data_IF_454758067943
#
_entry.id   IF_454758067943
#
_cell.length_a   1.000
_cell.length_b   1.000
_cell.length_c   1.000
_cell.angle_alpha   90.00
_cell.angle_beta   90.00
_cell.angle_gamma   90.00
#
_symmetry.space_group_name_H-M   'P 1'
#
loop_
_entity.id
_entity.type
_entity.pdbx_description
1 polymer ?
#
# COMPACT_ATOMS: atom_id res chain seq x y z
N UNK A 1 -10.45 11.46 1.79
CA UNK A 1 -9.92 11.86 0.14
C UNK A 1 -10.80 9.89 -0.04
N UNK A 2 -11.44 10.55 -1.18
CA UNK A 2 -12.14 9.29 -2.11
C UNK A 2 -11.86 8.58 -2.92
N UNK A 3 -10.69 9.49 -3.73
CA UNK A 3 -9.54 7.60 -5.13
C UNK A 3 -9.61 7.38 -4.48
N UNK A 4 -8.45 7.01 -3.26
CA UNK A 4 -8.03 6.24 -2.89
C UNK A 4 -8.81 4.79 -2.35
N UNK A 5 -10.15 5.20 -1.88
CA UNK A 5 -10.87 4.16 -1.10
C UNK A 5 -11.85 3.65 -2.55
N UNK A 6 -11.86 4.66 -3.53
CA UNK A 6 -12.91 4.69 -5.03
C UNK A 6 -12.54 3.12 -5.63
N UNK A 7 -11.08 2.99 -5.30
CA UNK A 7 -10.48 2.11 -6.69
C UNK A 7 -10.57 0.60 -6.01
N UNK A 8 -10.56 0.93 -4.80
CA UNK A 8 -10.07 -0.65 -3.92
C UNK A 8 -9.56 -1.28 -3.79
N UNK A 9 -8.36 -1.79 -4.63
CA UNK A 9 -7.25 -2.23 -4.42
C UNK A 9 -6.16 -1.84 -5.03
N UNK A 10 -5.25 -1.57 -4.69
CA UNK A 10 -3.71 -1.73 -5.28
C UNK A 10 -2.74 -2.49 -5.33
N UNK A 11 -2.16 -2.58 -6.30
CA UNK A 11 -0.47 -3.53 -6.18
C UNK A 11 0.67 -2.44 -6.12
N UNK A 12 1.25 -3.06 -5.21
CA UNK A 12 2.16 -2.72 -4.96
C UNK A 12 3.26 -3.14 -5.20
N UNK A 13 4.16 -2.11 -5.86
CA UNK A 13 5.31 -2.10 -6.75
C UNK A 13 6.64 -2.09 -6.16
N UNK A 14 6.27 -0.78 -4.91
CA UNK A 14 7.77 -1.16 -4.05
C UNK A 14 7.55 -0.23 -2.39
N UNK A 15 8.03 -1.09 -1.80
CA UNK A 15 8.28 -0.54 -0.49
C UNK A 15 9.63 -0.07 -0.28
N UNK A 16 9.84 0.80 -0.12
CA UNK A 16 11.23 1.54 -0.03
C UNK A 16 11.46 2.05 1.81
N UNK A 17 12.52 1.23 2.32
CA UNK A 17 12.21 2.03 3.57
C UNK A 17 13.75 2.03 3.80
N UNK A 18 13.71 3.51 4.44
CA UNK A 18 15.64 3.79 4.33
C UNK A 18 15.83 4.24 5.89
N UNK A 19 16.92 3.45 6.24
CA UNK A 19 17.32 3.32 7.15
C UNK A 19 19.11 4.01 7.88
N UNK A 20 19.17 5.17 7.37
CA UNK A 20 20.74 5.05 7.87
C UNK A 20 20.94 5.32 6.13
N UNK A 21 22.14 4.35 6.08
CA UNK A 21 22.81 4.39 4.43
C UNK A 21 22.29 3.18 4.22
N UNK A 22 21.20 2.40 4.45
CA UNK A 22 21.07 1.09 4.18
C UNK A 22 19.39 1.59 3.59
N UNK A 23 19.10 1.16 2.46
CA UNK A 23 17.60 0.93 1.92
C UNK A 23 17.30 -0.32 1.17
N UNK A 24 16.14 -0.66 2.04
CA UNK A 24 15.30 -1.88 1.60
C UNK A 24 13.79 -1.73 1.33
N UNK A 25 14.22 -2.77 0.11
CA UNK A 25 12.69 -3.15 -0.56
C UNK A 25 11.44 -4.31 0.45
N UNK A 26 10.54 -3.52 1.11
CA UNK A 26 9.78 -4.36 2.03
C UNK A 26 8.66 -4.79 0.81
N UNK A 27 8.33 -4.42 -0.42
CA UNK A 27 7.60 -5.37 -1.04
C UNK A 27 7.70 -6.52 -1.28
N UNK A 28 6.84 -7.59 -1.67
CA UNK A 28 6.49 -9.19 -1.24
C UNK A 28 6.03 -9.16 -2.99
N UNK A 29 6.25 -9.99 -3.94
CA UNK A 29 5.70 -10.81 -4.89
C UNK A 29 3.75 -10.85 -4.49
N UNK A 30 3.16 -10.50 -5.52
CA UNK A 30 1.48 -10.30 -5.33
C UNK A 30 1.03 -9.84 -4.07
N UNK A 31 1.51 -8.60 -3.49
CA UNK A 31 1.50 -7.70 -2.58
C UNK A 31 0.32 -6.63 -3.09
N UNK A 32 -0.82 -6.60 -2.23
CA UNK A 32 -1.32 -5.16 -2.56
C UNK A 32 -1.82 -4.32 -0.99
N UNK A 33 -2.66 -3.42 -1.16
CA UNK A 33 -2.81 -2.36 -0.54
C UNK A 33 -4.56 -2.24 -0.75
N UNK A 34 -5.43 -2.51 0.35
CA UNK A 34 -6.92 -1.91 0.06
C UNK A 34 -7.29 -0.59 1.05
N UNK A 35 -7.63 0.59 0.52
CA UNK A 35 -8.10 1.37 1.35
C UNK A 35 -9.53 1.23 1.34
N UNK A 36 -10.19 1.31 2.47
CA UNK A 36 -11.12 1.03 2.67
C UNK A 36 -12.10 1.19 4.27
N UNK A 37 -12.90 1.68 4.62
CA UNK A 37 -13.19 2.36 6.31
C UNK A 37 -12.29 3.21 7.11
N UNK A 38 -11.67 3.99 6.54
CA UNK A 38 -10.80 4.89 7.38
C UNK A 38 -9.67 4.08 7.65
N UNK A 39 -8.82 3.15 7.06
CA UNK A 39 -8.20 2.50 7.28
C UNK A 39 -7.39 1.39 6.29
N UNK A 40 -5.74 0.97 5.66
CA UNK A 40 -5.47 0.26 4.50
C UNK A 40 -4.96 -0.72 5.35
N UNK A 41 -5.50 -1.82 4.33
CA UNK A 41 -5.22 -3.13 4.41
C UNK A 41 -3.87 -3.52 3.39
N UNK A 42 -2.56 -4.29 4.16
CA UNK A 42 -1.89 -4.75 3.46
C UNK A 42 -2.27 -6.22 3.01
N UNK A 43 -1.68 -7.00 1.65
CA UNK A 43 -2.45 -8.11 1.36
C UNK A 43 -1.89 -8.51 0.80
N UNK A 44 -1.24 -10.00 0.64
CA UNK A 44 -0.32 -11.10 -0.21
C UNK A 44 -1.32 -11.86 -0.49
N UNK A 45 -0.93 -12.71 -2.15
CA UNK A 45 -1.72 -13.46 -2.79
C UNK A 45 -0.84 -14.80 -2.57
N UNK A 46 -1.04 -15.54 -2.50
CA UNK A 46 -0.40 -16.90 -2.15
C UNK A 46 -0.72 -17.78 -3.24
N UNK A 47 0.23 -19.01 -3.32
CA UNK A 47 -0.68 -20.12 -4.12
C UNK A 47 -0.73 -21.10 -3.19
N UNK A 48 -2.09 -21.21 -3.36
CA UNK A 48 -2.62 -22.42 -2.73
C UNK A 48 -2.01 -23.87 -3.28
N UNK A 49 -1.51 -24.67 -2.81
CA UNK A 49 -1.38 -26.07 -3.27
C UNK A 49 -1.90 -27.00 -2.74
N UNK A 50 -2.89 -27.80 -3.95
CA UNK A 50 -3.74 -28.73 -3.36
C UNK A 50 -5.00 -28.81 -3.37
N UNK A 51 -5.72 -27.51 -3.87
CA UNK A 51 -6.65 -27.37 -3.73
C UNK A 51 -7.29 -26.50 -4.67
N UNK A 52 -8.42 -26.78 -4.98
CA UNK A 52 -9.51 -26.05 -6.40
C UNK A 52 -9.08 -24.30 -6.19
N UNK A 53 -8.93 -23.68 -5.61
CA UNK A 53 -8.50 -22.53 -5.15
C UNK A 53 -6.88 -22.30 -5.70
N UNK A 54 -6.69 -21.89 -6.53
CA UNK A 54 -5.28 -21.41 -6.70
C UNK A 54 -4.12 -20.20 -6.26
N UNK A 55 -5.42 -19.23 -5.71
CA UNK A 55 -4.64 -18.64 -3.98
C UNK A 55 -5.32 -18.07 -3.53
N UNK A 56 -4.97 -17.57 -2.69
CA UNK A 56 -4.88 -17.70 -1.24
C UNK A 56 -4.65 -16.03 -0.66
N UNK A 57 -5.69 -15.09 -0.25
CA UNK A 57 -4.96 -13.69 -0.28
C UNK A 57 -4.77 -14.24 1.21
N UNK A 58 -3.26 -13.58 1.75
CA UNK A 58 -3.34 -13.40 3.62
C UNK A 58 -3.10 -11.68 4.26
N UNK A 59 -4.12 -11.91 5.06
CA UNK A 59 -3.65 -10.38 5.58
C UNK A 59 -2.55 -9.96 5.93
N UNK A 60 -1.54 -9.23 5.92
CA UNK A 60 -0.20 -8.58 6.44
C UNK A 60 -0.53 -7.69 7.54
N UNK A 61 -1.13 -6.73 7.48
CA UNK A 61 -1.60 -5.92 8.46
C UNK A 61 -2.25 -5.22 7.93
N UNK A 62 -2.92 -4.11 9.46
CA UNK A 62 -4.02 -3.44 8.77
C UNK A 62 -3.71 -2.10 9.66
N UNK A 63 -3.42 -0.83 9.29
CA UNK A 63 -2.98 0.23 10.21
C UNK A 63 -4.23 1.48 9.42
N UNK A 64 -4.68 2.19 10.86
CA UNK A 64 -5.44 3.34 10.31
C UNK A 64 -5.08 4.69 9.34
N UNK A 65 -5.67 5.05 8.52
CA UNK A 65 -5.38 5.69 7.89
C UNK A 65 -6.46 7.61 8.24
N UNK A 66 -5.69 8.41 8.14
CA UNK A 66 -6.54 10.01 8.18
C UNK A 66 -6.11 10.61 7.37
N UNK A 67 -7.27 10.92 6.43
CA UNK A 67 -7.17 11.86 5.20
C UNK A 67 -6.90 13.55 5.34
N UNK A 68 -5.95 13.95 5.48
CA UNK A 68 -5.88 15.52 5.71
C UNK A 68 -6.61 16.35 4.58
N UNK A 69 -5.81 16.04 3.29
CA UNK A 69 -6.55 16.61 1.99
C UNK A 69 -6.32 15.78 0.80
N UNK A 70 -6.41 15.91 0.26
CA UNK A 70 -5.51 15.41 -1.25
C UNK A 70 -4.22 15.31 -1.48
N UNK A 71 -3.60 15.93 -1.01
CA UNK A 71 -2.16 16.06 -0.84
C UNK A 71 -1.30 14.97 0.00
N UNK A 72 -2.28 15.05 1.20
CA UNK A 72 -1.55 14.17 2.36
C UNK A 72 -2.34 13.56 3.05
N UNK A 73 -1.86 12.20 3.72
CA UNK A 73 -2.90 11.15 4.72
C UNK A 73 -1.39 11.15 5.59
N UNK A 74 -2.26 10.25 6.63
CA UNK A 74 -1.12 9.75 7.91
C UNK A 74 -2.08 8.26 7.91
N UNK A 75 -1.12 6.89 7.74
CA UNK A 75 -0.99 5.98 7.69
C UNK A 75 -0.25 5.12 9.31
N UNK A 76 -1.24 4.91 10.31
CA UNK A 76 -0.73 4.27 11.32
C UNK A 76 0.19 5.73 12.39
N UNK A 77 -0.02 7.09 11.77
CA UNK A 77 0.42 7.98 12.36
C UNK A 77 1.45 8.38 12.00
N UNK A 78 2.20 7.71 10.97
CA UNK A 78 3.11 8.58 10.04
C UNK A 78 2.13 9.46 8.98
N UNK A 79 2.83 10.55 8.28
CA UNK A 79 2.50 11.36 7.60
C UNK A 79 3.49 11.08 5.81
N UNK A 80 2.41 10.77 5.18
CA UNK A 80 2.87 10.55 3.67
C UNK A 80 2.18 11.60 2.66
N UNK A 81 2.82 11.93 2.44
CA UNK A 81 2.70 12.77 0.68
C UNK A 81 2.44 11.60 -0.29
N UNK A 82 0.85 12.82 -0.97
CA UNK A 82 0.42 11.86 -1.82
C UNK A 82 0.70 12.25 -3.23
N UNK A 83 1.61 11.26 -4.07
CA UNK A 83 2.37 12.09 -5.33
C UNK A 83 1.55 11.21 -6.61
N UNK A 84 0.68 11.70 -7.48
CA UNK A 84 0.30 11.02 -8.17
C UNK A 84 1.41 10.82 -9.23
N UNK A 85 2.00 10.01 -9.93
CA UNK A 85 2.59 10.04 -11.24
C UNK A 85 2.06 9.56 -12.42
N UNK A 86 0.76 9.07 -12.89
CA UNK A 86 0.30 8.44 -14.15
C UNK A 86 -0.77 8.54 -13.67
N UNK A 87 -2.10 7.88 -14.55
CA UNK A 87 -3.44 8.23 -14.30
C UNK A 87 -3.68 7.13 -13.27
N UNK A 88 -2.70 5.58 -13.13
CA UNK A 88 -3.72 4.92 -12.20
C UNK A 88 -2.29 4.59 -11.29
N UNK A 89 -1.42 5.38 -10.92
CA UNK A 89 -0.08 5.22 -10.26
C UNK A 89 -0.23 6.24 -9.77
N UNK A 90 0.73 5.67 -8.25
CA UNK A 90 0.99 7.03 -7.21
C UNK A 90 1.86 6.45 -6.47
N UNK A 91 3.08 7.76 -5.80
CA UNK A 91 3.53 7.25 -4.73
C UNK A 91 3.05 7.85 -3.31
N UNK A 92 3.12 6.93 -2.38
CA UNK A 92 3.36 7.14 -0.78
C UNK A 92 4.78 7.60 -0.07
N UNK A 93 4.83 8.74 0.04
CA UNK A 93 6.39 9.18 0.89
C UNK A 93 5.78 9.98 1.89
N UNK A 94 6.78 8.91 2.54
CA UNK A 94 7.22 9.86 4.32
C UNK A 94 8.61 10.31 4.62
N UNK A 95 9.40 10.50 5.60
CA UNK A 95 10.72 10.57 5.67
C UNK A 95 11.20 9.58 5.44
N UNK A 96 10.72 8.39 6.01
CA UNK A 96 11.00 6.81 6.00
C UNK A 96 10.62 6.15 5.10
N UNK A 97 9.74 5.60 4.39
CA UNK A 97 9.09 5.52 3.87
C UNK A 97 8.76 5.69 1.86
N UNK A 98 8.56 4.98 1.27
CA UNK A 98 8.18 5.12 0.06
C UNK A 98 7.01 3.90 -0.41
N UNK A 99 6.15 4.17 -0.86
CA UNK A 99 5.24 3.20 -1.01
C UNK A 99 4.85 3.39 -2.43
N UNK A 100 5.18 2.38 -3.80
CA UNK A 100 5.16 2.87 -4.96
C UNK A 100 3.99 2.17 -5.05
N UNK A 101 2.36 2.70 -6.02
CA UNK A 101 1.29 1.64 -5.89
C UNK A 101 0.75 2.03 -7.02
N UNK A 102 0.08 0.65 -8.09
CA UNK A 102 -0.48 1.08 -8.94
C UNK A 102 -1.94 0.42 -9.10
N UNK A 103 -3.04 0.50 -9.99
CA UNK A 103 -4.07 -0.08 -10.32
C UNK A 103 -4.60 -0.47 -11.85
#
# INVERSE_FOLDING_TARGET
MSQLEGVGKWDVGSIIQKSGDVTLDLAWSGMSMRFENGKVVFIRECLSYGTDNPTVEETLGEYPVEYLNENYLYIGGEKFDVIFTGKNSLTLKSEKIIISITN
#
